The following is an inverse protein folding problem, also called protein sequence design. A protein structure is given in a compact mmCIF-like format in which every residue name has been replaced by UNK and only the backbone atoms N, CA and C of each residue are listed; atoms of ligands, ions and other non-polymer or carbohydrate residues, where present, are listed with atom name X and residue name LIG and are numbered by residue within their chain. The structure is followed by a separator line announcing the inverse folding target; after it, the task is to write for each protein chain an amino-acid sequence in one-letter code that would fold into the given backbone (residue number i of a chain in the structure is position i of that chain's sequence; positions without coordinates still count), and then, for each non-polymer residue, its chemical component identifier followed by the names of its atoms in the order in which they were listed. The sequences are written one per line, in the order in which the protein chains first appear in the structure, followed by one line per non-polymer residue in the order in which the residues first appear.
data_IF_578670971517
#
_entry.id   IF_578670971517
#
_cell.length_a   1.000
_cell.length_b   1.000
_cell.length_c   1.000
_cell.angle_alpha   90.00
_cell.angle_beta   90.00
_cell.angle_gamma   90.00
#
_symmetry.space_group_name_H-M   'P 1'
#
loop_
_entity.id
_entity.type
_entity.pdbx_description
1 polymer ?
#
# COMPACT_ATOMS: atom_id res chain seq x y z
N UNK A 1 -4.28 -11.83 -14.40
CA UNK A 1 -3.47 -11.32 -13.04
C UNK A 1 -1.92 -10.93 -13.14
N UNK A 2 -1.50 -10.34 -13.78
CA UNK A 2 0.09 -10.44 -13.45
C UNK A 2 0.61 -10.87 -12.03
N UNK A 3 1.48 -12.02 -11.64
CA UNK A 3 1.52 -12.60 -10.79
C UNK A 3 3.37 -11.68 -10.14
N UNK A 4 3.79 -10.85 -11.13
CA UNK A 4 4.83 -10.06 -10.63
C UNK A 4 4.50 -8.87 -9.78
N UNK A 5 4.06 -8.94 -8.65
CA UNK A 5 4.30 -7.47 -7.33
C UNK A 5 5.04 -6.60 -7.44
N UNK A 6 6.23 -7.16 -8.79
CA UNK A 6 7.29 -6.16 -8.65
C UNK A 6 7.47 -5.81 -10.17
N UNK A 7 8.39 -4.70 -10.47
CA UNK A 7 8.95 -4.10 -11.47
C UNK A 7 10.63 -3.87 -11.53
N UNK A 8 11.00 -4.81 -12.07
CA UNK A 8 12.67 -4.29 -12.21
C UNK A 8 13.18 -3.16 -13.32
N UNK A 9 14.28 -2.55 -13.20
CA UNK A 9 14.52 -1.27 -13.64
C UNK A 9 14.38 -2.08 -15.18
N UNK A 10 14.66 -2.97 -15.70
CA UNK A 10 14.87 -3.15 -17.16
C UNK A 10 13.40 -3.58 -17.63
N UNK A 11 11.99 -3.78 -16.27
CA UNK A 11 11.00 -4.12 -16.52
C UNK A 11 10.01 -3.15 -17.17
N UNK A 12 9.36 -2.93 -18.43
CA UNK A 12 8.70 -1.94 -18.89
C UNK A 12 7.52 -1.19 -17.96
N UNK A 13 7.07 -0.13 -17.97
CA UNK A 13 6.33 0.39 -17.03
C UNK A 13 4.87 -0.17 -17.39
N UNK A 14 4.08 -0.71 -16.80
CA UNK A 14 2.40 -1.59 -16.95
C UNK A 14 1.58 -0.58 -17.98
N UNK A 15 1.11 -0.94 -18.62
CA UNK A 15 0.62 -0.09 -19.94
C UNK A 15 -0.89 0.18 -18.97
N UNK A 16 -1.27 -0.34 -18.23
CA UNK A 16 -2.96 -0.66 -17.54
C UNK A 16 -3.14 1.02 -16.93
N UNK A 17 -1.15 0.85 -15.93
CA UNK A 17 -1.27 2.01 -15.35
C UNK A 17 -0.95 3.25 -15.99
N UNK A 18 -0.53 3.38 -17.32
CA UNK A 18 0.27 4.53 -18.01
C UNK A 18 -1.23 5.18 -18.57
N UNK A 19 -2.88 4.84 -18.04
CA UNK A 19 -3.79 5.19 -18.22
C UNK A 19 -4.15 6.42 -17.18
N UNK A 20 -3.60 6.14 -15.92
CA UNK A 20 -3.88 6.70 -14.35
C UNK A 20 -3.58 7.79 -14.29
N UNK A 21 -4.30 9.25 -14.71
CA UNK A 21 -3.64 10.25 -14.65
C UNK A 21 -3.45 10.67 -12.86
N UNK A 22 -1.92 11.85 -12.95
CA UNK A 22 -1.46 12.12 -11.71
C UNK A 22 -2.79 12.67 -10.89
N UNK A 23 -3.42 13.09 -10.83
CA UNK A 23 -4.61 13.51 -10.12
C UNK A 23 -5.30 12.77 -9.66
N UNK A 24 -5.99 11.26 -10.47
CA UNK A 24 -6.34 10.18 -9.64
C UNK A 24 -5.10 9.34 -8.56
N UNK A 25 -4.23 9.33 -8.78
CA UNK A 25 -2.87 8.75 -8.42
C UNK A 25 -3.45 9.75 -6.79
N UNK A 26 -3.36 11.38 -6.80
CA UNK A 26 -2.94 12.00 -5.91
C UNK A 26 -4.36 11.73 -5.02
N UNK A 27 -5.73 11.64 -5.56
CA UNK A 27 -6.89 11.26 -4.66
C UNK A 27 -6.94 9.97 -4.65
N UNK A 28 -6.49 8.58 -4.39
CA UNK A 28 -5.78 7.56 -4.14
C UNK A 28 -4.93 7.61 -2.77
N UNK A 29 -3.95 8.29 -3.01
CA UNK A 29 -3.14 8.50 -1.58
C UNK A 29 -3.89 9.07 -1.03
N UNK A 30 -4.50 10.36 -1.09
CA UNK A 30 -5.02 10.97 0.09
C UNK A 30 -6.34 10.01 0.66
N UNK A 31 -7.08 9.33 -0.07
CA UNK A 31 -7.97 8.24 0.76
C UNK A 31 -7.21 7.43 1.54
N UNK A 32 -5.85 6.71 0.69
CA UNK A 32 -5.45 5.88 1.59
C UNK A 32 -4.60 6.02 2.90
N UNK A 33 -4.33 7.55 2.81
CA UNK A 33 -4.08 8.50 4.06
C UNK A 33 -4.89 8.72 5.16
N UNK A 34 -6.18 9.08 4.75
CA UNK A 34 -6.86 9.42 5.32
C UNK A 34 -7.40 7.61 6.48
N UNK A 35 -7.88 6.76 5.76
CA UNK A 35 -7.84 5.53 6.30
C UNK A 35 -6.56 4.85 7.32
N UNK A 36 -5.17 5.37 6.69
CA UNK A 36 -4.21 5.49 7.95
C UNK A 36 -4.62 5.63 9.35
N UNK A 37 -4.50 7.06 8.93
CA UNK A 37 -4.88 8.13 9.94
C UNK A 37 -6.64 7.67 10.92
N UNK A 38 -7.48 7.18 10.68
CA UNK A 38 -8.15 6.24 10.79
C UNK A 38 -7.93 5.51 11.68
N UNK A 39 -6.99 4.51 10.95
CA UNK A 39 -6.60 2.88 12.03
C UNK A 39 -5.83 3.29 12.90
N UNK A 40 -4.59 4.70 12.84
CA UNK A 40 -4.04 4.93 13.56
C UNK A 40 -3.67 5.61 15.18
N UNK A 41 -5.03 6.27 15.02
CA UNK A 41 -5.16 6.83 16.28
C UNK A 41 -6.21 7.79 16.48
N UNK A 42 -6.94 6.94 17.51
CA UNK A 42 -7.56 7.89 19.10
C UNK A 42 -7.08 7.03 20.53
N UNK A 43 -6.58 7.44 21.23
CA UNK A 43 -6.16 7.10 22.22
C UNK A 43 -4.37 6.34 22.61
N UNK A 44 -3.77 6.21 21.36
CA UNK A 44 -2.35 5.18 20.77
C UNK A 44 -2.22 3.81 21.08
N UNK A 45 -3.95 3.23 21.01
CA UNK A 45 -3.71 2.13 20.81
C UNK A 45 -4.33 1.72 19.36
N UNK A 46 -4.22 0.86 18.92
CA UNK A 46 -4.29 0.26 17.49
C UNK A 46 -6.14 -0.16 17.18
N UNK A 47 -6.47 0.62 16.29
CA UNK A 47 -7.63 0.66 15.98
C UNK A 47 -8.29 -1.05 16.04
N UNK A 48 -9.00 -1.44 16.88
CA UNK A 48 -9.52 -2.91 16.54
C UNK A 48 -10.36 -3.70 15.87
N UNK A 49 -10.65 -2.80 14.80
CA UNK A 49 -11.27 -3.47 13.62
C UNK A 49 -10.47 -3.53 12.87
N UNK A 50 -9.21 -3.02 12.92
CA UNK A 50 -8.02 -3.27 11.49
C UNK A 50 -6.87 -3.65 12.52
N UNK A 51 -6.76 -3.85 13.44
CA UNK A 51 -5.48 -4.31 14.18
C UNK A 51 -5.07 -5.89 13.14
N UNK A 52 -5.89 -6.21 12.77
CA UNK A 52 -5.41 -7.65 11.58
C UNK A 52 -4.54 -7.35 10.60
N UNK A 53 -4.47 -6.38 9.80
CA UNK A 53 -4.03 -5.55 8.78
C UNK A 53 -2.57 -5.14 9.18
N UNK A 54 -2.13 -5.34 10.38
CA UNK A 54 -0.51 -4.80 10.88
C UNK A 54 0.22 -6.02 10.84
N UNK A 55 -0.66 -7.65 10.64
CA UNK A 55 0.00 -9.16 10.37
C UNK A 55 0.79 -8.93 8.95
N UNK A 56 -0.53 -8.16 7.64
CA UNK A 56 -0.12 -8.43 6.63
C UNK A 56 1.08 -7.52 6.26
N UNK A 57 1.05 -6.34 6.88
CA UNK A 57 2.33 -5.72 6.30
C UNK A 57 3.83 -6.20 7.22
N UNK A 58 3.55 -6.33 8.28
CA UNK A 58 4.45 -6.84 9.11
C UNK A 58 5.67 -8.12 8.60
N UNK A 59 4.36 -9.17 7.49
CA UNK A 59 4.80 -10.46 6.72
C UNK A 59 5.34 -9.70 5.85
N UNK A 60 4.72 -8.49 4.97
CA UNK A 60 5.67 -7.30 3.85
C UNK A 60 6.97 -6.87 4.02
N UNK A 61 6.84 -6.64 5.09
CA UNK A 61 8.22 -6.06 5.40
C UNK A 61 9.54 -6.79 6.39
N UNK A 62 9.02 -7.52 6.90
CA UNK A 62 9.63 -9.18 6.58
C UNK A 62 10.62 -9.59 5.57
N UNK A 63 9.13 -9.96 4.83
CA UNK A 63 9.94 -10.27 3.73
C UNK A 63 11.05 -9.57 2.72
N UNK A 64 10.84 -8.91 2.72
CA UNK A 64 11.46 -7.40 2.43
C UNK A 64 12.96 -7.24 2.88
N UNK A 65 12.85 -7.50 4.12
CA UNK A 65 14.33 -7.36 4.67
C UNK A 65 15.47 -8.41 4.18
N UNK A 66 14.75 -9.77 3.61
CA UNK A 66 15.40 -11.18 3.85
C UNK A 66 16.04 -10.82 1.93
N UNK A 67 15.82 -9.77 1.11
CA UNK A 67 16.05 -10.02 -0.20
C UNK A 67 17.28 -8.70 -0.15
#
# INVERSE_FOLDING_TARGET
MNDKLHLTPEDQFPEELDKVTDHELQVLDSQVQRQLDHEVVVDGEVNPETEFRHYELDEEFQDRDKR
#
